data_IF_255241787988
#
_entry.id   IF_255241787988
#
_cell.length_a   1.000
_cell.length_b   1.000
_cell.length_c   1.000
_cell.angle_alpha   90.00
_cell.angle_beta   90.00
_cell.angle_gamma   90.00
#
_symmetry.space_group_name_H-M   'P 1'
#
loop_
_entity.id
_entity.type
_entity.pdbx_description
1 polymer ?
#
# COMPACT_ATOMS: atom_id res chain seq x y z
N UNK A 1 -51.39 -36.39 13.45
CA UNK A 1 -52.43 -34.93 13.15
C UNK A 1 -52.54 -34.42 14.15
N UNK A 2 -52.19 -33.10 14.49
CA UNK A 2 -53.29 -32.15 14.69
C UNK A 2 -52.45 -30.86 14.79
N UNK A 3 -53.16 -30.22 13.76
CA UNK A 3 -52.58 -28.96 13.22
C UNK A 3 -53.06 -27.64 14.38
N UNK A 4 -51.40 -26.73 14.26
CA UNK A 4 -52.47 -25.44 15.05
C UNK A 4 -52.39 -24.29 14.36
N UNK A 5 -53.32 -24.01 13.50
CA UNK A 5 -53.34 -22.63 13.27
C UNK A 5 -52.69 -21.10 14.27
N UNK A 6 -52.14 -20.31 13.50
CA UNK A 6 -52.28 -18.83 14.16
C UNK A 6 -51.50 -18.30 12.86
N UNK A 7 -52.72 -17.89 12.04
CA UNK A 7 -52.66 -16.82 11.15
C UNK A 7 -53.02 -15.69 12.08
N UNK A 8 -52.27 -14.21 11.46
CA UNK A 8 -53.37 -13.05 12.17
C UNK A 8 -52.64 -12.26 10.93
N UNK A 9 -52.62 -12.04 9.36
CA UNK A 9 -53.97 -10.91 8.89
C UNK A 9 -52.91 -9.57 9.12
N UNK A 10 -53.09 -9.56 8.04
CA UNK A 10 -52.60 -7.74 7.21
C UNK A 10 -52.96 -6.51 7.51
N UNK A 11 -52.41 -5.72 7.55
CA UNK A 11 -52.74 -4.63 6.70
C UNK A 11 -52.02 -3.38 7.15
N UNK A 12 -51.35 -2.57 6.01
CA UNK A 12 -51.08 -0.96 5.30
C UNK A 12 -50.50 -0.01 6.50
N UNK A 13 -49.74 0.57 6.09
CA UNK A 13 -49.99 2.04 5.18
C UNK A 13 -48.79 2.69 4.47
N UNK A 14 -48.44 2.80 3.57
CA UNK A 14 -47.77 3.85 2.20
C UNK A 14 -47.83 5.32 3.15
N UNK A 15 -46.73 5.56 2.81
CA UNK A 15 -46.77 7.49 3.50
C UNK A 15 -45.68 7.38 2.19
N UNK A 16 -46.32 8.16 1.03
CA UNK A 16 -46.09 9.09 0.28
C UNK A 16 -45.46 10.24 0.23
N UNK A 17 -44.57 11.06 0.73
CA UNK A 17 -44.59 12.35 1.15
C UNK A 17 -44.07 13.25 -0.75
N UNK A 18 -44.17 14.11 -1.27
CA UNK A 18 -44.35 14.33 -2.67
C UNK A 18 -43.93 16.22 -2.18
N UNK A 19 -42.76 16.47 -2.44
CA UNK A 19 -42.69 17.44 -3.34
C UNK A 19 -42.60 18.88 -1.92
N UNK A 20 -40.88 19.54 -2.42
CA UNK A 20 -41.17 21.20 -2.08
C UNK A 20 -39.84 21.61 -3.12
N UNK A 21 -40.14 22.70 -3.78
CA UNK A 21 -39.06 23.02 -4.94
C UNK A 21 -37.81 23.84 -4.39
N UNK A 22 -36.74 23.47 -4.98
CA UNK A 22 -35.90 24.25 -5.26
C UNK A 22 -35.93 25.09 -6.26
N UNK A 23 -36.38 26.37 -6.61
CA UNK A 23 -36.21 27.31 -7.51
C UNK A 23 -34.12 27.31 -7.91
N UNK A 24 -34.04 26.82 -8.98
CA UNK A 24 -32.15 26.78 -9.54
C UNK A 24 -32.47 27.77 -10.74
N UNK A 25 -31.82 29.45 -10.21
CA UNK A 25 -32.15 30.75 -11.28
C UNK A 25 -30.56 30.03 -12.69
N UNK A 26 -31.15 29.86 -14.01
CA UNK A 26 -29.35 29.60 -14.60
C UNK A 26 -29.32 31.05 -14.62
N UNK A 27 -27.95 31.34 -14.39
CA UNK A 27 -26.84 32.24 -14.85
C UNK A 27 -26.20 32.00 -15.78
N UNK A 28 -26.23 33.34 -16.89
CA UNK A 28 -26.29 33.36 -18.03
C UNK A 28 -24.30 33.01 -18.38
N UNK A 29 -23.84 32.25 -19.42
CA UNK A 29 -22.83 32.13 -19.79
C UNK A 29 -22.37 33.68 -20.67
N UNK A 30 -21.47 34.55 -20.26
CA UNK A 30 -21.08 35.68 -21.31
C UNK A 30 -19.78 35.75 -21.17
N UNK A 31 -18.69 36.11 -22.62
CA UNK A 31 -17.52 35.37 -23.03
C UNK A 31 -17.04 37.00 -22.53
N UNK A 32 -15.85 37.02 -22.07
CA UNK A 32 -14.55 38.06 -22.37
C UNK A 32 -13.32 37.30 -22.05
N UNK A 33 -12.26 38.00 -22.47
CA UNK A 33 -11.01 37.51 -22.95
C UNK A 33 -9.96 37.91 -21.91
N UNK A 34 -8.88 37.01 -21.79
CA UNK A 34 -7.89 37.45 -20.50
C UNK A 34 -6.84 38.42 -20.53
N UNK A 35 -6.79 39.17 -19.84
CA UNK A 35 -5.56 39.97 -19.24
C UNK A 35 -4.29 39.13 -18.91
N UNK A 36 -2.99 39.57 -19.17
CA UNK A 36 -2.11 38.83 -18.20
C UNK A 36 -1.13 39.10 -17.39
N UNK A 37 -0.88 38.32 -16.80
CA UNK A 37 0.79 37.99 -15.76
C UNK A 37 0.10 38.88 -14.39
N UNK A 38 0.45 37.90 -13.60
CA UNK A 38 0.91 37.96 -12.67
C UNK A 38 1.59 36.11 -11.90
N UNK A 39 2.76 35.76 -11.57
CA UNK A 39 3.75 34.85 -11.36
C UNK A 39 3.12 34.83 -10.33
N UNK A 40 2.00 34.41 -9.71
CA UNK A 40 2.26 33.53 -8.37
C UNK A 40 2.93 32.33 -8.36
N UNK A 41 4.35 32.70 -7.51
CA UNK A 41 5.05 31.43 -7.25
C UNK A 41 4.05 30.74 -6.56
N UNK A 42 4.16 29.25 -7.71
CA UNK A 42 3.44 28.33 -6.97
C UNK A 42 4.19 27.91 -5.79
N UNK A 43 3.66 28.10 -4.33
CA UNK A 43 3.95 27.41 -2.93
C UNK A 43 3.54 25.52 -3.64
N UNK A 44 4.05 24.79 -3.52
CA UNK A 44 3.89 23.45 -4.01
C UNK A 44 3.31 23.18 -2.22
N UNK A 45 1.78 23.40 -2.27
CA UNK A 45 0.89 23.24 -1.49
C UNK A 45 0.36 21.90 -1.40
N UNK A 46 0.80 20.55 -1.64
CA UNK A 46 -0.04 19.43 -1.75
C UNK A 46 1.01 18.12 -1.76
N UNK A 47 1.22 17.87 -0.24
CA UNK A 47 1.09 16.45 0.30
C UNK A 47 -0.26 16.07 -0.08
N UNK A 48 -0.39 15.37 -1.05
CA UNK A 48 -1.73 14.61 -1.13
C UNK A 48 -1.92 13.85 0.03
N UNK A 49 -3.67 13.76 0.64
CA UNK A 49 -3.78 13.59 1.43
C UNK A 49 -4.10 12.10 1.31
N UNK A 50 -3.90 11.47 -0.17
CA UNK A 50 -3.68 10.13 0.18
C UNK A 50 -2.36 9.80 -1.00
N UNK A 51 -2.51 8.28 -1.09
CA UNK A 51 -0.84 8.05 -2.03
C UNK A 51 -1.34 8.38 -3.05
N UNK A 52 -0.61 8.27 -4.25
CA UNK A 52 -0.69 7.79 -5.42
C UNK A 52 -0.02 6.15 -5.81
N UNK A 53 -1.62 5.82 -6.25
CA UNK A 53 -1.68 4.62 -6.62
C UNK A 53 -1.67 3.98 -8.12
N UNK A 54 -0.19 3.66 -8.17
CA UNK A 54 -0.24 3.37 -9.68
C UNK A 54 1.07 2.51 -10.12
N UNK A 55 1.19 1.30 -11.08
CA UNK A 55 2.25 1.32 -11.40
C UNK A 55 3.34 1.66 -12.38
N UNK A 56 4.73 2.25 -11.39
CA UNK A 56 5.67 2.82 -11.88
C UNK A 56 6.85 2.50 -11.56
N UNK A 57 7.80 2.23 -12.89
CA UNK A 57 9.17 1.81 -12.35
C UNK A 57 9.81 2.64 -12.05
N UNK A 58 10.75 1.72 -11.05
CA UNK A 58 11.75 2.36 -9.99
C UNK A 58 12.39 3.86 -10.32
N UNK A 59 12.41 4.64 -9.62
CA UNK A 59 13.50 5.88 -10.05
C UNK A 59 15.09 5.10 -9.60
N UNK A 60 15.85 5.92 -10.36
CA UNK A 60 17.74 5.77 -10.26
C UNK A 60 17.62 5.92 -8.67
N UNK A 61 17.08 6.57 -7.89
CA UNK A 61 17.33 7.09 -6.89
C UNK A 61 17.01 5.45 -5.68
N UNK A 62 16.14 5.35 -6.04
CA UNK A 62 15.35 4.04 -5.15
C UNK A 62 15.96 2.62 -5.91
N UNK A 63 16.25 2.56 -7.28
CA UNK A 63 17.11 1.54 -7.32
C UNK A 63 18.48 1.53 -6.78
N UNK A 64 19.21 2.56 -7.03
CA UNK A 64 20.57 2.63 -6.17
C UNK A 64 20.04 2.01 -4.71
N UNK A 65 19.51 2.65 -4.34
CA UNK A 65 19.05 2.32 -2.50
C UNK A 65 18.86 0.89 -2.43
N UNK A 66 17.72 0.17 -3.31
CA UNK A 66 16.79 -0.80 -2.97
C UNK A 66 17.67 -2.23 -3.56
N UNK A 67 18.84 -2.02 -4.96
CA UNK A 67 19.75 -2.98 -4.67
C UNK A 67 20.83 -2.90 -3.78
N UNK A 68 20.72 -4.54 -3.63
CA UNK A 68 21.64 -4.92 -2.44
C UNK A 68 21.57 -6.48 -2.21
N UNK A 69 22.20 -7.22 -1.00
CA UNK A 69 22.04 -8.44 -0.22
C UNK A 69 21.45 -6.98 0.91
N UNK A 70 20.37 -7.79 1.54
CA UNK A 70 19.64 -7.46 2.55
C UNK A 70 19.75 -8.41 3.69
N UNK A 71 20.05 -8.07 5.00
CA UNK A 71 19.78 -9.22 6.13
C UNK A 71 18.61 -8.37 7.06
N UNK A 72 17.55 -9.10 7.29
CA UNK A 72 16.73 -8.74 8.48
C UNK A 72 17.30 -8.86 9.84
N UNK A 73 17.02 -7.18 9.81
CA UNK A 73 17.70 -7.12 11.18
C UNK A 73 17.17 -6.60 12.63
N UNK A 74 15.95 -6.59 12.77
CA UNK A 74 15.14 -6.43 13.43
C UNK A 74 13.84 -6.47 13.14
N UNK A 75 12.84 -7.14 13.97
CA UNK A 75 11.71 -7.07 14.18
C UNK A 75 10.36 -6.25 14.77
N UNK A 76 9.82 -5.34 14.17
CA UNK A 76 9.33 -4.07 14.28
C UNK A 76 8.11 -4.08 14.75
N UNK A 77 7.50 -4.97 14.66
CA UNK A 77 5.80 -5.49 15.31
C UNK A 77 4.48 -6.20 13.74
N UNK A 78 3.94 -6.03 13.56
CA UNK A 78 2.55 -6.47 13.37
C UNK A 78 1.80 -4.95 12.75
N UNK A 79 0.92 -5.29 11.76
CA UNK A 79 0.39 -4.80 11.04
C UNK A 79 -1.14 -4.90 11.42
N UNK A 80 -1.94 -3.66 12.22
CA UNK A 80 -3.11 -3.71 12.77
C UNK A 80 -4.27 -4.14 12.28
N UNK A 81 -4.20 -4.87 11.03
CA UNK A 81 -5.94 -5.41 10.44
C UNK A 81 -5.06 -6.57 9.61
N UNK A 82 -5.28 -7.80 10.01
CA UNK A 82 -5.46 -9.18 9.03
C UNK A 82 -6.79 -10.00 9.89
N UNK A 83 -7.41 -10.56 9.41
CA UNK A 83 -8.65 -10.97 9.38
C UNK A 83 -8.51 -12.34 11.24
N UNK A 84 -9.46 -12.67 12.22
CA UNK A 84 -9.49 -13.46 12.82
C UNK A 84 -9.03 -14.74 12.69
N UNK A 85 -9.44 -14.95 12.01
CA UNK A 85 -9.41 -15.85 10.74
C UNK A 85 -7.74 -16.58 10.54
N UNK A 86 -6.99 -15.74 10.99
CA UNK A 86 -5.17 -15.37 10.28
C UNK A 86 -4.61 -15.68 11.43
N UNK A 87 -3.62 -17.13 11.50
CA UNK A 87 -2.91 -16.84 12.43
C UNK A 87 -1.18 -16.34 12.38
N UNK A 88 -1.80 -14.86 13.32
CA UNK A 88 -0.35 -14.26 13.25
C UNK A 88 0.56 -14.58 13.48
N UNK A 89 1.73 -14.89 13.00
CA UNK A 89 2.67 -15.29 12.75
C UNK A 89 3.37 -15.11 13.90
N UNK A 90 3.46 -16.14 14.75
CA UNK A 90 3.68 -16.15 16.44
C UNK A 90 5.13 -16.17 16.11
N UNK A 91 6.27 -15.17 16.13
CA UNK A 91 7.53 -15.40 15.72
C UNK A 91 8.09 -16.08 14.05
N UNK A 92 7.78 -15.12 12.90
CA UNK A 92 8.40 -15.26 12.07
C UNK A 92 9.93 -15.60 12.00
N UNK A 93 11.17 -16.47 12.27
CA UNK A 93 12.36 -16.56 12.58
C UNK A 93 12.98 -15.77 11.10
N UNK A 94 12.69 -14.83 10.90
CA UNK A 94 13.31 -14.07 9.49
C UNK A 94 15.08 -13.81 9.96
N UNK A 95 14.88 -13.48 11.08
CA UNK A 95 15.93 -12.41 12.50
C UNK A 95 17.65 -12.78 11.77
N UNK A 96 18.19 -12.38 10.88
CA UNK A 96 19.38 -13.22 10.35
C UNK A 96 19.71 -13.29 8.77
N UNK A 97 18.33 -13.53 8.41
CA UNK A 97 18.03 -14.21 7.08
C UNK A 97 18.34 -13.38 5.98
N UNK A 98 18.60 -13.74 4.82
CA UNK A 98 19.31 -12.91 3.69
C UNK A 98 18.54 -12.67 2.62
N UNK A 99 18.01 -12.01 1.73
CA UNK A 99 17.83 -11.63 0.32
C UNK A 99 18.42 -10.80 -0.48
N UNK A 100 18.37 -11.10 -1.47
CA UNK A 100 19.42 -10.93 -2.76
C UNK A 100 18.27 -10.05 -3.44
N UNK A 101 18.50 -8.66 -3.92
CA UNK A 101 17.64 -7.85 -4.54
C UNK A 101 18.98 -7.59 -5.56
N UNK A 102 18.47 -7.59 -6.97
CA UNK A 102 19.75 -6.81 -8.08
C UNK A 102 18.44 -6.71 -9.21
N UNK A 103 19.28 -5.95 -9.66
CA UNK A 103 18.91 -5.33 -11.09
C UNK A 103 18.07 -6.66 -11.70
N UNK A 104 18.66 -7.82 -12.58
CA UNK A 104 18.60 -8.82 -13.17
C UNK A 104 18.24 -9.89 -12.13
N UNK A 105 18.15 -10.10 -10.87
CA UNK A 105 18.00 -11.07 -10.10
C UNK A 105 17.74 -10.77 -8.58
N UNK A 106 16.30 -11.56 -8.42
CA UNK A 106 15.45 -11.56 -6.59
C UNK A 106 15.79 -13.24 -6.35
N UNK A 107 16.25 -13.20 -5.13
CA UNK A 107 16.58 -14.12 -4.55
C UNK A 107 16.02 -14.23 -2.62
N UNK A 108 14.38 -14.59 -2.73
CA UNK A 108 14.05 -14.39 -1.09
C UNK A 108 14.17 -15.55 -0.65
N UNK A 109 14.82 -16.91 -1.38
CA UNK A 109 15.40 -18.07 -0.45
C UNK A 109 16.54 -18.04 0.68
N UNK A 110 17.21 -17.17 0.79
CA UNK A 110 17.40 -16.76 2.26
C UNK A 110 16.93 -17.14 3.39
N UNK A 111 15.53 -16.21 3.43
CA UNK A 111 14.42 -16.89 4.69
C UNK A 111 14.31 -18.50 4.50
N UNK A 112 15.35 -19.04 5.63
CA UNK A 112 15.35 -20.18 5.43
C UNK A 112 14.16 -21.37 6.21
N UNK A 113 13.59 -20.32 7.35
CA UNK A 113 12.46 -20.96 7.74
C UNK A 113 11.26 -21.24 7.21
N UNK A 114 11.12 -21.23 6.16
CA UNK A 114 9.66 -20.94 5.63
C UNK A 114 9.62 -20.94 3.91
N UNK A 115 9.39 -22.23 3.65
CA UNK A 115 9.75 -22.64 2.41
C UNK A 115 8.32 -21.50 1.45
N UNK A 116 7.35 -21.52 2.06
CA UNK A 116 6.12 -20.10 0.96
C UNK A 116 6.99 -19.39 1.00
N UNK A 117 8.01 -18.70 1.12
CA UNK A 117 8.64 -17.10 1.45
C UNK A 117 9.66 -17.49 0.51
N UNK A 118 10.27 -18.62 0.01
CA UNK A 118 11.77 -19.04 -1.16
C UNK A 118 11.42 -18.86 -2.17
N UNK A 119 11.94 -18.19 -3.11
CA UNK A 119 10.96 -17.74 -4.51
C UNK A 119 12.63 -17.26 -4.79
N UNK A 120 13.13 -17.59 -6.09
CA UNK A 120 14.26 -17.07 -6.99
C UNK A 120 13.25 -16.32 -8.48
N UNK A 121 13.64 -14.99 -8.89
CA UNK A 121 12.70 -15.09 -10.02
C UNK A 121 14.28 -14.34 -10.98
N UNK A 122 14.45 -14.57 -12.16
CA UNK A 122 15.31 -14.14 -12.93
C UNK A 122 14.64 -12.84 -13.89
N UNK A 123 15.79 -12.05 -14.15
CA UNK A 123 14.86 -10.14 -15.07
C UNK A 123 13.67 -10.03 -14.02
N UNK A 124 13.66 -10.02 -13.02
CA UNK A 124 12.39 -9.53 -12.21
C UNK A 124 11.89 -7.82 -12.60
N UNK A 125 10.55 -7.50 -12.35
CA UNK A 125 10.13 -6.77 -12.64
C UNK A 125 9.79 -5.75 -11.54
N UNK A 126 11.09 -4.88 -11.48
CA UNK A 126 10.81 -3.64 -9.58
C UNK A 126 10.16 -2.98 -10.22
N UNK A 127 8.77 -2.27 -9.13
CA UNK A 127 7.98 -1.26 -9.43
C UNK A 127 7.04 -0.87 -8.59
N UNK A 128 6.75 0.21 -8.52
CA UNK A 128 6.32 0.80 -7.18
C UNK A 128 5.05 0.47 -7.63
N UNK A 129 4.13 0.49 -6.34
CA UNK A 129 2.36 -0.05 -6.78
C UNK A 129 1.85 1.28 -6.08
N UNK A 130 2.36 2.11 -5.07
CA UNK A 130 2.17 2.83 -4.67
C UNK A 130 3.19 4.21 -3.79
N UNK A 131 3.23 5.18 -3.33
CA UNK A 131 3.70 6.65 -3.09
C UNK A 131 3.01 7.17 -2.46
N UNK A 132 3.32 7.01 -1.17
CA UNK A 132 2.60 8.01 0.19
C UNK A 132 3.63 9.20 0.85
N UNK A 133 3.54 10.25 0.10
CA UNK A 133 4.27 11.37 0.47
C UNK A 133 3.88 11.93 1.93
N UNK A 134 3.24 11.27 2.71
CA UNK A 134 3.38 11.25 4.34
C UNK A 134 3.05 10.30 5.16
N UNK A 135 3.23 10.23 6.48
CA UNK A 135 2.79 9.01 7.29
C UNK A 135 1.64 8.46 7.22
N UNK A 136 0.32 9.89 7.60
CA UNK A 136 -0.96 9.64 7.52
C UNK A 136 -1.28 9.28 6.05
N UNK A 137 -1.00 9.70 4.97
CA UNK A 137 -1.32 8.67 3.70
C UNK A 137 -1.12 7.41 4.14
N UNK A 138 -0.13 6.84 4.17
CA UNK A 138 0.47 5.41 4.11
C UNK A 138 -0.90 4.93 5.02
N UNK A 139 -0.79 5.45 6.16
CA UNK A 139 -1.60 4.58 7.08
C UNK A 139 -3.08 4.61 6.88
N UNK A 140 -3.59 5.16 5.95
CA UNK A 140 -4.48 5.38 5.81
C UNK A 140 -5.06 4.34 4.68
N UNK A 141 -4.32 4.18 3.25
CA UNK A 141 -4.28 3.23 2.38
C UNK A 141 -3.49 1.31 3.42
N UNK A 142 -2.78 1.83 3.57
CA UNK A 142 -2.48 0.42 4.16
C UNK A 142 -2.57 -0.32 5.43
N UNK A 143 -3.00 0.71 6.34
CA UNK A 143 -3.51 0.23 7.68
C UNK A 143 -2.31 -0.23 8.28
N UNK A 144 -0.97 0.24 8.28
CA UNK A 144 0.31 -0.31 9.21
C UNK A 144 0.89 0.71 9.50
N UNK A 145 1.25 -0.06 10.65
CA UNK A 145 2.06 1.32 11.59
C UNK A 145 3.51 1.00 11.82
N UNK A 146 4.20 1.59 11.60
CA UNK A 146 5.71 1.03 11.00
C UNK A 146 6.49 2.05 12.42
N UNK A 147 7.11 1.55 12.78
CA UNK A 147 7.65 2.39 14.10
C UNK A 147 8.86 3.42 13.48
N UNK A 148 8.69 4.39 13.81
CA UNK A 148 9.83 5.54 13.97
C UNK A 148 9.47 6.26 12.30
N UNK A 149 8.24 6.43 12.12
CA UNK A 149 7.49 6.73 10.42
C UNK A 149 7.47 8.24 11.41
N UNK A 150 7.80 9.31 10.43
CA UNK A 150 7.74 10.63 10.54
C UNK A 150 6.94 11.37 10.12
N UNK A 151 5.63 12.46 9.95
CA UNK A 151 4.83 12.94 9.60
C UNK A 151 5.22 13.21 8.08
N UNK A 152 6.24 13.82 7.54
CA UNK A 152 6.50 14.18 6.56
C UNK A 152 7.31 12.78 5.51
N UNK A 153 7.77 11.66 6.18
CA UNK A 153 8.48 10.51 5.20
C UNK A 153 7.53 10.35 4.17
N UNK A 154 7.96 10.37 3.45
CA UNK A 154 7.66 9.09 1.91
C UNK A 154 7.70 8.21 1.88
N UNK A 155 6.90 6.84 1.29
CA UNK A 155 6.63 5.68 1.60
C UNK A 155 6.26 5.09 0.64
N UNK A 156 7.80 4.76 -0.59
CA UNK A 156 7.15 4.25 -1.45
C UNK A 156 6.79 2.65 -1.76
N UNK A 157 5.79 1.51 -1.51
CA UNK A 157 5.48 0.58 -1.39
C UNK A 157 6.07 -0.23 -3.19
N UNK A 158 7.13 -1.21 -3.31
CA UNK A 158 7.81 -1.92 -4.15
C UNK A 158 7.39 -3.45 -3.93
N UNK A 159 6.86 -4.00 -5.35
CA UNK A 159 6.53 -5.38 -5.81
C UNK A 159 7.34 -5.74 -6.61
N UNK A 160 7.80 -7.27 -6.55
CA UNK A 160 8.69 -8.12 -7.28
C UNK A 160 8.28 -8.45 -8.31
N UNK A 161 7.92 -8.48 -9.63
CA UNK A 161 7.09 -9.38 -10.33
C UNK A 161 7.96 -10.17 -11.44
N UNK A 162 7.46 -11.66 -11.51
CA UNK A 162 8.04 -12.29 -12.86
C UNK A 162 7.60 -11.86 -14.15
N UNK A 163 7.99 -11.26 -14.94
CA UNK A 163 7.76 -10.77 -16.49
C UNK A 163 7.28 -11.62 -17.14
N UNK A 164 7.14 -13.36 -16.77
CA UNK A 164 6.36 -14.05 -17.61
C UNK A 164 4.89 -14.33 -17.49
N UNK A 165 4.70 -14.19 -15.96
CA UNK A 165 2.91 -14.71 -15.67
C UNK A 165 2.76 -13.20 -14.91
N UNK A 166 3.74 -11.93 -14.90
CA UNK A 166 2.98 -10.84 -14.58
C UNK A 166 2.71 -10.82 -13.11
N UNK A 167 2.40 -12.37 -11.92
CA UNK A 167 2.22 -12.26 -10.79
C UNK A 167 3.14 -11.38 -9.91
N UNK A 168 2.65 -10.60 -8.60
CA UNK A 168 3.62 -10.21 -7.92
C UNK A 168 4.34 -11.73 -7.03
N UNK A 169 5.71 -11.79 -6.80
CA UNK A 169 6.03 -12.81 -6.27
C UNK A 169 7.35 -12.20 -5.58
N UNK A 170 7.55 -12.72 -3.87
CA UNK A 170 6.33 -13.63 -3.44
C UNK A 170 5.33 -12.76 -2.92
N UNK A 171 4.30 -13.62 -3.35
CA UNK A 171 2.53 -13.31 -2.93
C UNK A 171 2.56 -12.54 -1.44
N UNK A 172 3.09 -13.20 -0.42
CA UNK A 172 3.54 -12.55 0.76
C UNK A 172 4.26 -12.22 1.61
N UNK A 173 5.21 -11.36 0.29
CA UNK A 173 6.34 -10.19 0.52
C UNK A 173 6.00 -8.70 0.19
N UNK A 174 6.03 -7.86 0.90
CA UNK A 174 6.13 -6.43 0.07
C UNK A 174 7.13 -6.00 1.24
N UNK A 175 7.38 -4.97 -0.24
CA UNK A 175 8.71 -3.98 0.26
C UNK A 175 7.98 -2.32 0.88
N UNK A 176 8.44 -1.73 1.81
CA UNK A 176 8.67 -0.38 1.90
C UNK A 176 9.88 0.54 1.85
N UNK A 177 10.19 1.00 0.94
CA UNK A 177 11.27 2.00 0.74
C UNK A 177 10.75 3.71 1.50
N UNK A 178 10.98 3.87 2.91
CA UNK A 178 10.81 4.89 3.68
C UNK A 178 12.58 5.91 3.17
N UNK A 179 12.05 7.52 2.28
CA UNK A 179 12.60 7.73 2.20
C UNK A 179 14.10 7.62 1.37
N UNK A 180 14.21 6.30 0.92
CA UNK A 180 15.61 5.83 0.41
C UNK A 180 16.66 5.71 1.43
N UNK A 181 15.91 5.95 2.46
CA UNK A 181 17.37 5.39 3.78
C UNK A 181 16.83 3.92 4.61
N UNK A 182 15.62 3.97 5.00
CA UNK A 182 15.32 2.58 5.11
C UNK A 182 13.91 1.64 4.52
N UNK A 183 14.51 0.25 4.51
CA UNK A 183 13.98 -0.51 3.87
C UNK A 183 13.18 -1.39 4.96
N UNK A 184 12.13 -1.37 4.78
CA UNK A 184 11.24 -2.54 5.67
C UNK A 184 10.61 -3.85 4.52
N UNK A 185 10.41 -4.88 5.59
CA UNK A 185 10.29 -5.70 4.75
C UNK A 185 8.59 -6.44 5.31
N UNK A 186 7.49 -6.22 4.96
CA UNK A 186 6.20 -6.91 5.36
C UNK A 186 6.49 -8.60 4.46
N UNK A 187 5.78 -9.45 5.91
CA UNK A 187 5.96 -10.39 5.20
C UNK A 187 4.55 -10.85 6.03
N UNK A 188 3.29 -10.82 5.18
CA UNK A 188 1.95 -11.21 5.90
C UNK A 188 1.95 -9.95 6.77
N UNK A 189 1.46 -10.65 8.15
CA UNK A 189 1.00 -9.47 8.98
C UNK A 189 2.49 -8.83 10.25
N UNK A 190 3.94 -9.62 9.51
CA UNK A 190 4.62 -9.42 10.66
C UNK A 190 5.96 -8.25 9.94
N UNK A 191 6.46 -6.92 10.51
CA UNK A 191 7.48 -6.13 10.13
C UNK A 191 8.30 -6.30 10.21
N UNK A 192 9.16 -6.23 9.19
CA UNK A 192 10.80 -6.32 9.65
C UNK A 192 11.56 -4.99 8.71
N UNK A 193 12.43 -4.49 9.43
CA UNK A 193 13.09 -3.70 9.27
C UNK A 193 14.91 -4.53 8.68
N UNK A 194 15.30 -4.19 7.71
CA UNK A 194 16.47 -4.87 6.53
C UNK A 194 17.78 -3.93 6.70
N UNK A 195 18.41 -4.70 6.80
CA UNK A 195 19.80 -4.02 6.26
C UNK A 195 20.59 -4.03 5.64
N UNK A 196 21.08 -3.21 5.02
CA UNK A 196 21.91 -3.82 3.76
C UNK A 196 23.91 -3.91 3.96
N UNK A 197 23.56 -4.86 3.29
CA UNK A 197 24.84 -5.85 4.39
C UNK A 197 25.80 -5.33 2.79
N UNK A 198 25.64 -5.49 1.47
CA UNK A 198 26.50 -5.17 0.31
C UNK A 198 25.35 -4.65 -1.22
N UNK A 199 25.89 -3.67 -1.63
CA UNK A 199 25.49 -3.82 -3.25
C UNK A 199 25.24 -4.78 -3.94
#
# INVERSE_FOLDING_TARGET
>A
MKKLLLVCMMFLLMLTAACENVETTPNQIASSEPEPGTDEAIIPTNTSEHCLIDRIKLDSETEKFFYGTWKVEKHLGFANSWNDASEYPTGQKFIGDELIVKKDFFSSKGLKSYKKYQYEQKNPIYEFIAICNNSTAFYRLYKIDIPDLHENDVVKAIVVRDPSTEMSLPVSISFFVVNNDRLILLSEATIFELKKVSD
#
